data_IF_681965013752
#
_entry.id   IF_681965013752
#
_cell.length_a   1.000
_cell.length_b   1.000
_cell.length_c   1.000
_cell.angle_alpha   90.00
_cell.angle_beta   90.00
_cell.angle_gamma   90.00
#
_symmetry.space_group_name_H-M   'P 1'
#
loop_
_entity.id
_entity.type
_entity.pdbx_description
1 polymer ?
#
# COMPACT_ATOMS: atom_id res chain seq x y z
N UNK A 1 48.76 -49.94 42.16
CA UNK A 1 48.49 -48.63 41.98
C UNK A 1 46.81 -48.41 42.53
N UNK A 2 46.67 -47.50 43.65
CA UNK A 2 45.41 -47.74 44.36
C UNK A 2 44.55 -46.14 43.54
N UNK A 3 42.94 -46.53 43.24
CA UNK A 3 42.05 -45.74 42.90
C UNK A 3 41.46 -43.93 43.88
N UNK A 4 41.11 -42.95 43.44
CA UNK A 4 40.02 -42.59 43.90
C UNK A 4 39.83 -40.74 43.57
N UNK A 5 38.85 -40.64 43.11
CA UNK A 5 37.27 -40.37 43.28
C UNK A 5 36.99 -38.46 43.65
N UNK A 6 36.59 -37.90 42.79
CA UNK A 6 35.26 -37.40 43.01
C UNK A 6 35.12 -35.88 43.97
N UNK A 7 34.37 -34.83 43.83
CA UNK A 7 34.05 -34.01 44.79
C UNK A 7 34.65 -32.33 44.35
N UNK A 8 32.98 -31.78 43.78
CA UNK A 8 31.79 -30.73 44.23
C UNK A 8 32.25 -29.84 45.32
N UNK A 9 31.36 -28.77 45.12
CA UNK A 9 31.15 -27.60 46.06
C UNK A 9 31.63 -26.21 45.79
N UNK A 10 30.34 -25.40 45.23
CA UNK A 10 29.86 -24.07 45.26
C UNK A 10 30.95 -22.93 45.71
N UNK A 11 30.25 -21.62 45.10
CA UNK A 11 30.28 -20.54 45.66
C UNK A 11 29.05 -19.79 44.82
N UNK A 12 28.13 -19.10 45.69
CA UNK A 12 26.89 -18.49 45.32
C UNK A 12 27.20 -17.25 45.60
N UNK A 13 27.33 -15.96 45.26
CA UNK A 13 26.99 -14.59 45.54
C UNK A 13 25.55 -14.25 44.82
N UNK A 14 24.68 -14.21 45.49
CA UNK A 14 23.62 -12.97 45.45
C UNK A 14 23.99 -11.81 46.08
N UNK A 15 23.50 -10.67 46.02
CA UNK A 15 22.15 -9.93 47.09
C UNK A 15 22.54 -8.41 46.55
N UNK A 16 21.16 -7.45 46.42
CA UNK A 16 21.47 -6.32 46.58
C UNK A 16 21.25 -5.46 45.00
N UNK A 17 20.04 -4.78 44.52
CA UNK A 17 19.00 -4.00 45.22
C UNK A 17 17.91 -4.12 44.33
N UNK A 18 16.95 -4.41 45.00
CA UNK A 18 15.43 -3.97 44.81
C UNK A 18 14.74 -2.38 45.40
N UNK A 19 14.93 -1.37 44.93
CA UNK A 19 14.72 -0.70 44.47
C UNK A 19 13.30 -0.34 44.50
N UNK A 20 12.59 -0.07 45.63
CA UNK A 20 10.79 -0.28 45.54
C UNK A 20 10.92 1.96 45.66
N UNK A 21 10.83 2.40 43.97
CA UNK A 21 10.06 3.17 43.86
C UNK A 21 8.62 3.68 43.92
N UNK A 22 8.36 3.65 44.64
CA UNK A 22 6.26 3.63 44.43
C UNK A 22 6.11 5.10 43.51
N UNK A 23 5.51 4.10 42.77
CA UNK A 23 4.44 4.82 41.60
C UNK A 23 3.27 5.14 42.93
N UNK A 24 3.60 6.39 42.31
CA UNK A 24 1.97 7.27 42.60
C UNK A 24 0.86 6.56 41.77
N UNK A 25 -0.03 6.24 42.57
CA UNK A 25 -1.02 6.15 42.02
C UNK A 25 -1.87 7.44 41.75
N UNK A 26 -1.61 7.71 40.25
CA UNK A 26 -2.54 9.12 39.83
C UNK A 26 -4.16 8.18 39.26
N UNK A 27 -4.89 8.76 40.96
CA UNK A 27 -6.19 8.68 40.58
C UNK A 27 -6.91 9.37 39.37
N UNK A 28 -6.18 9.07 37.91
CA UNK A 28 -7.19 9.60 37.04
C UNK A 28 -8.51 9.74 37.34
N UNK A 29 -9.28 10.92 37.18
CA UNK A 29 -10.59 11.29 37.71
C UNK A 29 -11.20 10.58 36.46
N UNK A 30 -12.11 9.38 36.45
CA UNK A 30 -12.64 8.75 35.26
C UNK A 30 -13.89 9.52 35.54
N UNK A 31 -13.86 10.57 34.33
CA UNK A 31 -14.48 12.01 33.72
C UNK A 31 -14.98 11.44 32.13
N UNK A 32 -16.16 10.40 32.14
CA UNK A 32 -17.02 10.66 31.26
C UNK A 32 -16.22 10.24 29.81
N UNK A 33 -15.59 8.84 29.39
CA UNK A 33 -15.45 8.75 27.98
C UNK A 33 -15.02 7.69 27.92
N UNK A 34 -15.53 6.12 28.07
CA UNK A 34 -15.04 5.11 27.47
C UNK A 34 -14.14 5.22 26.24
N UNK A 35 -13.09 4.66 26.29
CA UNK A 35 -11.97 4.67 25.39
C UNK A 35 -12.80 4.81 23.98
N UNK A 36 -12.76 5.43 22.78
CA UNK A 36 -13.56 5.26 22.08
C UNK A 36 -13.73 3.35 21.35
N UNK A 37 -14.80 3.01 21.49
CA UNK A 37 -15.02 1.07 21.30
C UNK A 37 -15.09 1.54 19.44
N UNK A 38 -14.65 2.60 18.62
CA UNK A 38 -14.27 2.74 17.90
C UNK A 38 -12.73 2.13 17.67
N UNK A 39 -12.52 0.99 17.45
CA UNK A 39 -11.36 -0.15 17.20
C UNK A 39 -11.52 0.65 15.39
N UNK A 40 -10.32 0.24 14.31
CA UNK A 40 -10.62 0.08 13.32
C UNK A 40 -11.86 -0.73 12.97
N UNK A 41 -12.70 0.38 12.33
CA UNK A 41 -13.82 -0.50 11.43
C UNK A 41 -13.79 -1.22 10.24
N UNK A 42 -12.61 -1.16 9.86
CA UNK A 42 -11.82 -1.87 8.77
C UNK A 42 -10.51 -2.26 9.17
N UNK A 43 -10.42 -3.59 9.39
CA UNK A 43 -9.14 -4.07 9.34
C UNK A 43 -8.13 -3.73 8.20
N UNK A 44 -7.37 -2.95 7.99
CA UNK A 44 -6.39 -2.48 6.55
C UNK A 44 -5.73 -4.04 6.88
N UNK A 45 -5.57 -4.72 5.31
CA UNK A 45 -5.23 -5.83 4.73
C UNK A 45 -3.28 -4.83 4.28
N UNK A 46 -2.63 -5.45 5.38
CA UNK A 46 -1.44 -4.84 5.61
C UNK A 46 -0.46 -5.91 5.20
N UNK A 47 -0.75 -6.96 3.71
CA UNK A 47 0.15 -7.60 2.90
C UNK A 47 0.71 -7.17 2.43
N UNK A 48 2.45 -6.76 2.64
CA UNK A 48 3.28 -6.15 1.69
C UNK A 48 3.06 -6.08 -0.23
N UNK A 49 2.52 -5.44 -0.79
CA UNK A 49 2.90 -5.23 -2.04
C UNK A 49 3.84 -6.02 -2.44
N UNK A 50 5.31 -6.04 -2.18
CA UNK A 50 6.30 -6.87 -2.92
C UNK A 50 6.25 -8.40 -2.65
N UNK A 51 5.09 -8.74 -1.57
CA UNK A 51 4.93 -10.10 -1.57
C UNK A 51 4.10 -10.35 -2.63
N UNK A 52 3.11 -9.73 -3.21
CA UNK A 52 1.96 -10.04 -4.07
C UNK A 52 2.72 -9.97 -5.13
N UNK A 53 3.44 -8.83 -5.62
CA UNK A 53 4.44 -8.89 -6.71
C UNK A 53 4.98 -9.81 -6.98
N UNK A 54 5.63 -10.33 -6.46
CA UNK A 54 6.89 -12.02 -5.85
C UNK A 54 5.95 -13.42 -6.73
N UNK A 55 4.88 -12.99 -5.93
CA UNK A 55 4.09 -14.49 -6.00
C UNK A 55 3.45 -14.35 -7.60
N UNK A 56 3.06 -12.91 -8.23
CA UNK A 56 3.04 -12.83 -9.71
C UNK A 56 4.25 -13.31 -10.27
N UNK A 57 4.62 -12.71 -10.25
CA UNK A 57 6.19 -13.13 -10.90
C UNK A 57 6.70 -14.23 -10.84
N UNK A 58 6.78 -15.19 -9.94
CA UNK A 58 6.91 -16.16 -10.09
C UNK A 58 5.60 -17.55 -10.88
N UNK A 59 4.97 -17.42 -10.96
CA UNK A 59 3.37 -17.89 -11.52
C UNK A 59 3.79 -17.11 -12.97
N UNK A 60 4.44 -16.27 -13.77
CA UNK A 60 4.62 -15.65 -14.65
C UNK A 60 5.86 -16.59 -15.14
N UNK A 61 7.11 -16.78 -14.35
CA UNK A 61 8.08 -17.31 -14.63
C UNK A 61 7.87 -18.96 -14.90
N UNK A 62 7.07 -19.77 -14.16
CA UNK A 62 6.89 -21.06 -14.24
C UNK A 62 6.16 -20.99 -15.43
N UNK A 63 5.27 -20.31 -15.70
CA UNK A 63 4.54 -20.29 -17.64
C UNK A 63 5.80 -20.43 -18.37
N UNK A 64 6.60 -19.38 -18.27
CA UNK A 64 7.56 -19.66 -19.34
C UNK A 64 8.61 -20.21 -19.25
N UNK A 65 9.19 -20.87 -18.03
CA UNK A 65 10.37 -22.03 -17.81
C UNK A 65 10.21 -22.97 -19.07
N UNK A 66 8.68 -23.89 -19.26
CA UNK A 66 8.26 -24.64 -20.30
C UNK A 66 8.11 -24.09 -21.44
N UNK A 67 8.14 -22.97 -22.27
CA UNK A 67 7.64 -21.89 -23.18
C UNK A 67 8.93 -21.40 -23.83
N UNK A 68 9.51 -20.60 -23.27
CA UNK A 68 10.57 -19.86 -23.50
C UNK A 68 12.11 -20.03 -23.75
N UNK A 69 12.55 -20.02 -25.08
CA UNK A 69 13.63 -20.75 -25.44
C UNK A 69 15.16 -20.29 -24.12
N UNK A 70 15.69 -21.27 -23.96
CA UNK A 70 16.87 -20.68 -22.81
C UNK A 70 17.34 -19.58 -23.60
N UNK A 71 18.13 -18.35 -23.27
CA UNK A 71 18.69 -16.93 -23.57
C UNK A 71 18.13 -15.89 -24.28
N UNK A 72 16.76 -16.42 -24.17
CA UNK A 72 15.89 -15.25 -24.65
C UNK A 72 15.59 -14.08 -23.91
N UNK A 73 16.17 -12.67 -24.23
CA UNK A 73 15.89 -11.72 -24.00
C UNK A 73 14.24 -11.00 -23.46
N UNK A 74 14.38 -10.69 -22.54
CA UNK A 74 12.75 -10.08 -22.13
C UNK A 74 13.10 -8.68 -21.62
N UNK A 75 12.49 -7.73 -22.62
CA UNK A 75 12.42 -5.93 -22.69
C UNK A 75 11.56 -5.70 -21.75
N UNK A 76 11.38 -5.38 -20.66
CA UNK A 76 10.25 -4.46 -20.08
C UNK A 76 9.80 -3.34 -20.40
N UNK A 77 8.67 -3.78 -20.47
CA UNK A 77 7.99 -2.08 -20.83
C UNK A 77 6.87 -1.77 -19.38
N UNK A 78 7.20 -0.15 -18.84
CA UNK A 78 6.48 0.29 -17.80
C UNK A 78 5.14 -0.16 -17.75
N UNK A 79 4.48 -0.71 -16.98
CA UNK A 79 2.66 -0.52 -16.42
C UNK A 79 2.39 0.35 -16.67
N UNK A 80 1.29 0.36 -16.91
CA UNK A 80 0.00 1.61 -17.07
C UNK A 80 -0.56 1.72 -16.49
N UNK A 81 -1.73 2.68 -15.93
CA UNK A 81 -2.59 2.71 -15.48
C UNK A 81 -3.81 2.48 -16.67
N UNK A 82 -5.03 1.89 -16.89
CA UNK A 82 -6.09 1.63 -17.50
C UNK A 82 -6.30 3.08 -17.72
N UNK A 83 -6.98 3.90 -19.30
CA UNK A 83 -7.17 4.98 -18.93
C UNK A 83 -6.40 6.25 -18.66
N UNK A 84 -5.19 5.97 -18.87
CA UNK A 84 -4.58 7.27 -18.51
C UNK A 84 -3.00 7.10 -19.12
N UNK A 85 -2.48 7.88 -19.39
CA UNK A 85 -1.02 7.95 -20.09
C UNK A 85 -0.19 8.28 -18.99
N UNK A 86 -0.56 8.85 -17.80
CA UNK A 86 0.06 8.95 -16.68
C UNK A 86 1.20 8.18 -16.16
N UNK A 87 2.61 8.20 -16.01
CA UNK A 87 3.34 7.37 -15.59
C UNK A 87 3.18 7.69 -13.84
N UNK A 88 3.19 6.78 -13.03
CA UNK A 88 3.03 6.70 -11.57
C UNK A 88 4.41 6.02 -10.91
N UNK A 89 4.62 6.46 -9.64
CA UNK A 89 5.23 6.19 -8.82
C UNK A 89 5.32 4.60 -8.50
N UNK A 90 4.11 4.04 -8.28
CA UNK A 90 3.02 2.91 -8.20
C UNK A 90 3.51 1.98 -9.10
N UNK A 91 3.56 2.68 -10.29
CA UNK A 91 3.97 1.86 -12.20
C UNK A 91 5.25 1.49 -11.86
N UNK A 92 6.24 2.31 -11.64
CA UNK A 92 7.40 2.49 -11.86
C UNK A 92 7.87 0.79 -10.57
N UNK A 93 7.39 1.19 -9.32
CA UNK A 93 7.77 0.31 -8.59
C UNK A 93 7.34 -1.32 -8.64
N UNK A 94 5.96 -1.18 -9.28
CA UNK A 94 5.23 -2.45 -9.83
C UNK A 94 6.12 -3.11 -10.44
N UNK A 95 6.59 -2.38 -11.86
CA UNK A 95 7.30 -3.01 -12.86
C UNK A 95 8.88 -3.33 -12.53
N UNK A 96 9.67 -2.67 -11.51
CA UNK A 96 10.20 -2.81 -10.85
C UNK A 96 10.48 -4.13 -10.07
N UNK A 97 9.70 -4.29 -9.28
CA UNK A 97 9.77 -5.83 -8.48
C UNK A 97 9.68 -6.44 -9.16
N UNK A 98 8.28 -6.95 -10.10
CA UNK A 98 7.95 -8.06 -11.03
C UNK A 98 9.35 -8.24 -12.05
N UNK A 99 9.56 -7.15 -12.56
CA UNK A 99 10.99 -7.62 -13.04
C UNK A 99 12.41 -8.24 -12.90
N UNK A 100 12.60 -7.53 -11.57
CA UNK A 100 13.55 -8.13 -10.68
C UNK A 100 13.54 -9.26 -10.21
N UNK A 101 12.38 -9.97 -9.76
CA UNK A 101 11.64 -11.16 -9.43
C UNK A 101 11.84 -12.65 -10.83
N UNK A 102 11.53 -11.65 -12.04
CA UNK A 102 11.62 -12.64 -13.09
C UNK A 102 13.25 -12.95 -13.61
N UNK A 103 13.48 -11.82 -13.52
CA UNK A 103 15.61 -12.04 -12.97
C UNK A 103 15.83 -12.59 -12.05
N UNK A 104 15.40 -12.89 -10.94
CA UNK A 104 15.92 -14.07 -9.95
C UNK A 104 15.71 -15.06 -10.16
N UNK A 105 14.56 -15.63 -11.07
CA UNK A 105 14.03 -17.01 -11.71
C UNK A 105 14.90 -17.68 -12.65
N UNK A 106 15.71 -16.22 -13.24
CA UNK A 106 16.98 -17.20 -14.15
C UNK A 106 16.58 -16.47 -15.54
N UNK A 107 15.87 -15.52 -15.98
CA UNK A 107 15.67 -14.86 -16.89
C UNK A 107 16.35 -13.49 -17.49
N UNK A 108 16.74 -13.52 -18.44
CA UNK A 108 17.51 -12.24 -19.07
C UNK A 108 16.74 -11.19 -19.26
N UNK A 109 16.64 -10.51 -17.95
CA UNK A 109 15.80 -9.08 -18.16
C UNK A 109 16.72 -7.73 -18.99
N UNK A 110 16.03 -7.19 -19.76
CA UNK A 110 17.24 -6.16 -20.36
C UNK A 110 16.27 -4.80 -20.79
N UNK A 111 17.39 -3.86 -21.05
CA UNK A 111 16.25 -2.90 -21.12
C UNK A 111 16.60 -2.37 -23.03
N UNK A 112 17.26 -3.39 -23.52
CA UNK A 112 16.93 -3.47 -25.62
C UNK A 112 17.73 -4.52 -25.31
N UNK A 113 16.83 -4.96 -26.06
CA UNK A 113 16.83 -6.88 -26.73
C UNK A 113 17.73 -6.52 -28.43
N UNK A 114 18.08 -5.01 -28.43
CA UNK A 114 18.31 -5.13 -30.18
C UNK A 114 19.88 -5.60 -30.13
N UNK A 115 20.94 -5.32 -29.27
CA UNK A 115 22.23 -5.75 -29.17
C UNK A 115 22.33 -7.91 -29.06
N UNK A 116 21.14 -8.37 -28.11
CA UNK A 116 21.00 -9.97 -27.90
C UNK A 116 21.37 -10.60 -29.36
N UNK A 117 22.65 -11.77 -29.10
CA UNK A 117 22.44 -13.26 -30.21
C UNK A 117 21.17 -13.34 -30.08
N UNK A 118 20.56 -13.48 -31.64
CA UNK A 118 19.51 -14.54 -31.50
C UNK A 118 19.57 -15.81 -32.22
N UNK A 119 21.12 -16.30 -32.57
CA UNK A 119 21.69 -17.15 -32.85
C UNK A 119 21.17 -18.60 -31.87
N UNK A 120 21.03 -20.06 -32.23
CA UNK A 120 20.84 -20.50 -31.45
C UNK A 120 22.54 -20.77 -30.58
N UNK A 121 22.40 -21.31 -29.34
CA UNK A 121 23.72 -21.28 -28.83
C UNK A 121 24.63 -23.07 -29.27
N UNK A 122 23.32 -23.85 -29.86
CA UNK A 122 23.31 -25.78 -30.06
C UNK A 122 22.76 -25.46 -30.69
N UNK A 123 22.83 -26.54 -31.90
CA UNK A 123 22.08 -27.30 -32.54
C UNK A 123 20.89 -27.76 -32.21
N UNK A 124 21.06 -28.07 -31.08
CA UNK A 124 19.80 -29.00 -30.39
C UNK A 124 18.87 -28.24 -29.92
N UNK A 125 18.90 -26.93 -29.73
CA UNK A 125 18.05 -25.81 -28.74
C UNK A 125 17.35 -24.51 -29.92
N UNK A 126 16.27 -24.47 -29.88
CA UNK A 126 16.03 -23.48 -30.22
C UNK A 126 16.73 -21.87 -29.81
N UNK A 127 15.99 -21.27 -31.28
CA UNK A 127 16.83 -19.77 -31.06
C UNK A 127 16.24 -19.14 -30.08
N UNK A 128 17.12 -18.53 -29.12
CA UNK A 128 16.49 -17.30 -28.57
C UNK A 128 15.59 -16.68 -29.33
N UNK A 129 14.47 -16.37 -28.34
CA UNK A 129 13.06 -14.97 -29.13
C UNK A 129 13.39 -14.08 -28.03
N UNK A 130 12.69 -12.58 -28.80
CA UNK A 130 12.95 -11.37 -28.15
C UNK A 130 11.58 -11.38 -27.54
N UNK A 131 11.67 -11.02 -26.59
CA UNK A 131 10.05 -11.24 -25.67
C UNK A 131 9.82 -9.76 -24.92
N UNK A 132 8.57 -9.22 -24.69
CA UNK A 132 8.45 -8.12 -23.84
C UNK A 132 7.36 -8.32 -22.86
N UNK A 133 7.94 -7.87 -21.47
CA UNK A 133 7.00 -7.98 -20.35
C UNK A 133 6.10 -6.36 -20.39
N UNK A 134 4.91 -6.67 -20.13
CA UNK A 134 4.18 -5.48 -20.03
C UNK A 134 3.34 -6.01 -19.34
N UNK A 135 2.36 -4.77 -18.72
CA UNK A 135 1.02 -4.58 -17.49
C UNK A 135 0.37 -3.83 -17.77
N UNK A 136 -0.55 -3.84 -17.12
CA UNK A 136 -1.74 -2.35 -17.18
C UNK A 136 -2.44 -2.94 -15.53
N UNK A 137 -2.92 -2.17 -14.80
CA UNK A 137 -3.58 -1.90 -13.36
C UNK A 137 -4.68 -0.77 -13.26
N UNK A 138 -5.63 -1.36 -12.58
CA UNK A 138 -6.90 -0.19 -12.61
C UNK A 138 -6.96 0.04 -11.25
N UNK A 139 -7.28 1.02 -10.54
CA UNK A 139 -7.77 1.94 -9.28
C UNK A 139 -8.83 1.88 -9.12
N UNK A 140 -9.27 1.01 -8.29
CA UNK A 140 -10.71 1.21 -7.53
C UNK A 140 -10.85 0.98 -5.96
N UNK A 141 -11.81 1.04 -5.55
CA UNK A 141 -12.06 1.78 -3.96
C UNK A 141 -11.03 1.11 -2.99
N UNK A 142 -10.92 0.11 -3.33
CA UNK A 142 -10.49 -1.04 -1.89
C UNK A 142 -9.46 -1.54 -2.53
N UNK A 143 -9.20 -1.95 -4.08
CA UNK A 143 -8.37 -2.69 -4.70
C UNK A 143 -7.85 -2.43 -6.00
N UNK A 144 -6.38 -2.50 -6.19
CA UNK A 144 -6.04 -2.36 -7.59
C UNK A 144 -5.90 -3.48 -8.05
N UNK A 145 -6.21 -3.77 -9.67
CA UNK A 145 -6.42 -4.74 -10.20
C UNK A 145 -5.42 -4.82 -10.98
N UNK A 146 -4.70 -5.57 -11.01
CA UNK A 146 -3.33 -5.53 -11.86
C UNK A 146 -3.47 -6.89 -13.00
N UNK A 147 -2.94 -6.72 -14.23
CA UNK A 147 -2.53 -8.00 -15.12
C UNK A 147 -1.52 -7.53 -16.19
N UNK A 148 -0.70 -9.04 -15.83
CA UNK A 148 0.95 -8.83 -16.47
C UNK A 148 1.07 -10.00 -17.60
N UNK A 149 1.80 -9.27 -18.92
CA UNK A 149 2.11 -10.83 -19.70
C UNK A 149 3.50 -10.42 -20.14
N UNK A 150 4.13 -11.56 -20.85
CA UNK A 150 5.13 -11.42 -21.27
C UNK A 150 4.77 -12.30 -22.72
N UNK A 151 5.06 -11.50 -23.25
CA UNK A 151 4.48 -11.66 -25.29
C UNK A 151 5.75 -11.69 -26.01
N UNK A 152 6.05 -12.29 -26.55
CA UNK A 152 6.98 -12.69 -28.09
C UNK A 152 6.82 -11.31 -28.58
N UNK A 153 7.70 -10.93 -29.56
CA UNK A 153 8.04 -9.71 -30.53
C UNK A 153 7.35 -10.01 -31.62
N UNK A 154 7.69 -10.96 -32.18
CA UNK A 154 8.04 -11.63 -33.41
C UNK A 154 5.85 -12.10 -33.50
N UNK A 155 5.41 -12.34 -32.90
CA UNK A 155 4.05 -12.50 -33.34
C UNK A 155 2.75 -12.59 -32.16
N UNK A 156 3.06 -11.69 -31.01
CA UNK A 156 2.55 -11.31 -30.03
C UNK A 156 2.50 -12.73 -29.46
N UNK A 157 2.18 -13.56 -29.47
CA UNK A 157 2.16 -14.70 -28.33
C UNK A 157 2.49 -14.78 -26.66
N UNK A 158 1.12 -14.66 -26.49
CA UNK A 158 1.35 -14.58 -24.56
C UNK A 158 2.07 -15.67 -24.12
N UNK A 159 3.18 -16.18 -23.76
CA UNK A 159 3.88 -17.12 -23.54
C UNK A 159 3.22 -17.34 -21.66
N UNK A 160 3.57 -16.22 -20.74
CA UNK A 160 3.08 -15.82 -19.88
C UNK A 160 1.97 -14.78 -19.62
N UNK A 161 0.87 -15.10 -18.45
CA UNK A 161 0.16 -14.23 -17.55
C UNK A 161 -0.54 -14.38 -16.50
N UNK A 162 -0.26 -13.25 -15.69
CA UNK A 162 -1.25 -13.44 -14.09
C UNK A 162 -2.01 -12.32 -13.68
N UNK A 163 -2.94 -12.24 -13.86
CA UNK A 163 -3.71 -10.69 -12.50
C UNK A 163 -4.23 -11.57 -11.55
N UNK A 164 -3.44 -10.16 -10.74
CA UNK A 164 -3.72 -10.53 -9.03
C UNK A 164 -4.59 -8.79 -8.52
N UNK A 165 -4.84 -8.70 -7.27
CA UNK A 165 -5.20 -7.73 -6.72
C UNK A 165 -4.06 -7.39 -5.52
N UNK A 166 -4.42 -5.98 -5.34
CA UNK A 166 -3.39 -5.25 -4.16
C UNK A 166 -4.14 -4.34 -3.56
N UNK A 167 -4.85 -4.56 -2.06
CA UNK A 167 -5.21 -4.09 -1.15
C UNK A 167 -4.36 -2.11 -1.78
N UNK A 168 -5.57 -1.34 -1.18
CA UNK A 168 -5.52 -0.06 -1.42
C UNK A 168 -5.43 0.26 -0.03
N UNK A 169 -4.28 0.32 0.66
CA UNK A 169 -3.62 0.53 2.09
C UNK A 169 -3.25 2.25 1.70
N UNK A 170 -2.80 2.53 3.15
CA UNK A 170 -1.99 3.84 2.78
C UNK A 170 -0.63 3.86 2.06
N UNK A 171 0.25 2.71 2.35
CA UNK A 171 1.41 2.83 1.69
C UNK A 171 0.89 2.54 0.05
N UNK A 172 0.20 1.93 -0.51
CA UNK A 172 -0.06 2.10 -1.75
C UNK A 172 -0.89 3.13 -2.56
N UNK A 173 -1.56 3.48 -1.70
CA UNK A 173 -2.41 4.61 -1.85
C UNK A 173 -1.53 6.04 -1.88
N UNK A 174 -0.19 6.16 -1.09
CA UNK A 174 0.86 7.39 -1.48
C UNK A 174 1.56 7.18 -3.17
N UNK A 175 1.67 5.94 -3.32
CA UNK A 175 2.45 5.90 -4.65
C UNK A 175 1.58 6.35 -6.11
N UNK A 176 0.12 6.43 -5.63
CA UNK A 176 -0.88 7.01 -6.77
C UNK A 176 -0.98 8.38 -6.49
N UNK A 177 -1.66 8.74 -8.06
CA UNK A 177 -1.66 9.88 -8.02
C UNK A 177 -2.63 10.31 -7.63
N UNK A 178 -3.30 10.36 -6.72
CA UNK A 178 -4.81 10.33 -5.74
C UNK A 178 -4.41 11.92 -4.89
N UNK A 179 -4.77 12.94 -5.54
CA UNK A 179 -4.97 14.28 -4.43
C UNK A 179 -6.00 13.70 -3.42
N UNK A 180 -5.19 13.83 -2.38
CA UNK A 180 -5.94 13.75 -0.88
C UNK A 180 -6.69 14.93 -0.82
N UNK A 181 -7.82 14.89 -0.63
CA UNK A 181 -8.57 16.40 -0.73
C UNK A 181 -8.48 17.04 0.45
N UNK A 182 -7.83 18.11 0.99
CA UNK A 182 -7.75 18.48 2.56
C UNK A 182 -8.37 18.66 2.88
N UNK A 183 -9.91 18.79 2.00
CA UNK A 183 -10.85 19.83 3.43
C UNK A 183 -11.90 18.43 3.57
N UNK A 184 -11.77 17.37 4.35
CA UNK A 184 -12.78 16.78 5.63
C UNK A 184 -13.70 18.12 6.16
N UNK A 185 -14.39 18.68 5.64
CA UNK A 185 -15.33 19.94 6.16
C UNK A 185 -16.42 19.00 6.93
N UNK A 186 -16.48 19.51 7.90
CA UNK A 186 -16.97 18.04 9.41
C UNK A 186 -17.97 19.07 9.43
N UNK A 187 -19.29 17.87 8.77
CA UNK A 187 -20.76 18.35 8.10
C UNK A 187 -21.53 18.38 9.82
N UNK A 188 -21.02 18.18 11.19
CA UNK A 188 -21.33 18.39 12.38
C UNK A 188 -21.23 19.84 12.84
N UNK A 189 -21.75 20.61 12.50
CA UNK A 189 -21.67 22.12 13.76
C UNK A 189 -21.60 21.86 15.22
N UNK A 190 -20.02 21.74 15.48
CA UNK A 190 -19.82 21.94 16.18
C UNK A 190 -19.47 23.39 17.42
N UNK A 191 -20.19 24.64 16.83
CA UNK A 191 -20.63 25.67 17.02
C UNK A 191 -21.23 25.14 18.79
N UNK A 192 -20.85 25.30 19.40
CA UNK A 192 -21.87 24.93 20.84
C UNK A 192 -22.53 26.10 21.03
N UNK A 193 -24.04 26.27 21.88
CA UNK A 193 -24.54 27.76 22.06
C UNK A 193 -23.08 28.71 22.79
N UNK A 194 -22.97 29.49 21.99
CA UNK A 194 -22.09 30.60 22.66
C UNK A 194 -23.01 31.75 23.95
N UNK A 195 -22.87 31.66 25.26
CA UNK A 195 -23.55 32.49 25.98
C UNK A 195 -23.04 33.90 25.30
N UNK A 196 -23.99 34.76 25.27
CA UNK A 196 -23.49 36.54 24.60
C UNK A 196 -23.34 36.83 26.10
N UNK A 197 -22.39 36.91 26.00
CA UNK A 197 -21.91 37.71 27.92
C UNK A 197 -21.00 38.82 27.03
N UNK A 198 -21.63 40.19 27.47
CA UNK A 198 -21.51 41.71 26.48
C UNK A 198 -20.03 42.38 28.05
N UNK A 199 -19.32 42.40 27.46
CA UNK A 199 -19.00 43.64 27.82
C UNK A 199 -17.55 43.93 27.06
N UNK A 200 -18.13 45.20 26.25
CA UNK A 200 -17.04 46.21 25.66
C UNK A 200 -15.53 45.75 25.20
N UNK A 201 -14.93 45.98 24.19
CA UNK A 201 -14.39 46.67 23.77
C UNK A 201 -12.97 46.75 22.76
N UNK A 202 -13.04 47.21 21.42
CA UNK A 202 -11.42 47.29 20.62
C UNK A 202 -11.73 46.81 18.97
N UNK A 203 -12.26 47.60 18.22
CA UNK A 203 -11.76 47.73 16.60
C UNK A 203 -11.84 46.42 15.98
N UNK A 204 -12.74 46.68 14.80
CA UNK A 204 -12.04 46.63 13.52
C UNK A 204 -13.40 46.72 13.01
N UNK A 205 -13.58 47.28 11.98
CA UNK A 205 -14.77 47.40 10.74
C UNK A 205 -14.11 46.53 9.32
N UNK A 206 -15.09 45.83 8.78
CA UNK A 206 -15.41 46.04 7.32
C UNK A 206 -16.80 45.29 7.16
N UNK A 207 -17.15 46.27 6.12
CA UNK A 207 -18.70 47.03 5.80
C UNK A 207 -19.21 45.50 5.25
N UNK A 208 -20.55 45.47 5.97
CA UNK A 208 -21.81 44.73 4.78
C UNK A 208 -22.35 45.64 4.11
N UNK A 209 -22.43 45.47 2.82
CA UNK A 209 -23.22 46.09 1.87
C UNK A 209 -24.83 45.02 1.86
N UNK A 210 -26.13 45.93 2.40
CA UNK A 210 -26.98 45.21 2.43
C UNK A 210 -28.08 45.13 1.22
N UNK A 211 -28.79 43.63 1.57
CA UNK A 211 -29.92 43.61 0.98
C UNK A 211 -30.69 42.18 1.48
N UNK A 212 -31.86 42.88 2.51
CA UNK A 212 -33.07 42.54 2.02
C UNK A 212 -33.47 41.70 1.51
N UNK A 213 -34.96 40.79 1.82
CA UNK A 213 -35.62 40.88 2.68
C UNK A 213 -36.31 39.71 2.58
N UNK A 214 -37.04 39.29 3.93
CA UNK A 214 -38.21 38.43 4.13
C UNK A 214 -38.33 37.34 3.63
N UNK A 215 -38.76 36.30 4.53
CA UNK A 215 -39.73 35.42 4.95
C UNK A 215 -40.14 34.71 5.94
N UNK A 216 -41.12 34.54 6.91
CA UNK A 216 -40.99 33.79 8.12
C UNK A 216 -41.55 32.98 8.05
N UNK A 217 -40.86 31.82 8.79
CA UNK A 217 -41.38 30.08 8.92
C UNK A 217 -43.06 30.18 9.68
N UNK A 218 -43.42 29.51 8.82
CA UNK A 218 -45.26 28.81 9.25
C UNK A 218 -44.81 27.03 9.54
N UNK A 219 -45.07 26.70 10.65
CA UNK A 219 -45.58 25.73 11.23
C UNK A 219 -47.15 25.27 11.29
N UNK A 220 -46.93 24.46 9.95
CA UNK A 220 -48.66 23.88 10.39
C UNK A 220 -48.03 22.16 10.47
N UNK A 221 -49.08 22.43 12.12
CA UNK A 221 -49.05 20.82 12.93
C UNK A 221 -50.33 20.24 12.00
N UNK A 222 -50.54 19.15 11.39
CA UNK A 222 -51.74 18.53 11.11
C UNK A 222 -51.95 17.24 11.42
N UNK A 223 -53.02 16.62 11.79
CA UNK A 223 -53.16 15.91 12.83
C UNK A 223 -54.01 14.78 12.16
N UNK A 224 -53.81 14.01 11.86
CA UNK A 224 -54.78 12.27 11.85
C UNK A 224 -53.68 11.41 11.72
N UNK A 225 -53.84 9.97 12.30
CA UNK A 225 -54.92 9.33 12.73
C UNK A 225 -54.81 8.67 14.49
#
# INVERSE_FOLDING_TARGET
>A
MKARTSIIITATIAIMAVSACSGYKERTLDYLGKRPTTGAFFKEDTTPMVDLNYKAANEISNQLEARLPPGSPITVTMFRMRGSTMQTDFAKVLTEQVASKIAQEGFAIVADSSRFPMAALDEDLAPPEKCVLAGAYSVGPEIISITAAVSTVTDGEILGSYDWNVPLNSKTRALLPIKESPFIEPLVNTSGPIEKTESSSGSFQPSNISGRQNSAPVFEQDILE
#
